data_IF_824392088488
#
_entry.id   IF_824392088488
#
_cell.length_a   1.000
_cell.length_b   1.000
_cell.length_c   1.000
_cell.angle_alpha   90.00
_cell.angle_beta   90.00
_cell.angle_gamma   90.00
#
_symmetry.space_group_name_H-M   'P 1'
#
loop_
_entity.id
_entity.type
_entity.pdbx_description
1 polymer ?
#
# COMPACT_ATOMS: atom_id res chain seq x y z
N UNK A 1 -3.15 2.75 -12.01
CA UNK A 1 -2.44 3.33 -10.43
C UNK A 1 -3.23 4.40 -9.31
N UNK A 2 -3.21 5.54 -10.08
CA UNK A 2 -3.65 6.62 -9.08
C UNK A 2 -4.95 6.75 -8.43
N UNK A 3 -6.02 5.66 -9.61
CA UNK A 3 -7.21 5.67 -9.18
C UNK A 3 -7.53 4.04 -8.01
N UNK A 4 -6.58 3.20 -7.94
CA UNK A 4 -6.37 2.17 -7.27
C UNK A 4 -5.74 2.35 -6.17
N UNK A 5 -4.87 3.28 -5.81
CA UNK A 5 -4.42 3.91 -4.56
C UNK A 5 -5.70 4.28 -4.24
N UNK A 6 -6.01 5.12 -4.57
CA UNK A 6 -7.19 5.83 -3.83
C UNK A 6 -8.44 5.26 -3.33
N UNK A 7 -8.86 4.66 -4.34
CA UNK A 7 -9.79 3.53 -3.69
C UNK A 7 -9.42 2.50 -2.40
N UNK A 8 -8.34 1.85 -2.72
CA UNK A 8 -7.70 1.59 -1.42
C UNK A 8 -7.83 2.49 -0.26
N UNK A 9 -7.69 3.76 -0.02
CA UNK A 9 -7.71 4.88 0.99
C UNK A 9 -8.68 4.80 1.12
N UNK A 10 -10.11 4.84 0.19
CA UNK A 10 -11.66 5.16 0.84
C UNK A 10 -11.86 3.76 1.51
N UNK A 11 -11.39 2.42 0.75
CA UNK A 11 -11.44 1.52 1.32
C UNK A 11 -11.61 0.82 3.01
N UNK A 12 -10.03 1.52 3.26
CA UNK A 12 -9.50 2.05 5.07
C UNK A 12 -10.11 2.61 5.70
N UNK A 13 -10.53 3.89 5.17
CA UNK A 13 -11.80 4.92 5.41
C UNK A 13 -13.35 4.53 5.98
N UNK A 14 -13.55 3.57 5.12
CA UNK A 14 -14.77 3.22 5.69
C UNK A 14 -14.62 1.69 6.17
N UNK A 15 -13.69 1.26 6.23
CA UNK A 15 -13.58 0.09 7.63
C UNK A 15 -13.13 0.50 8.62
N UNK A 16 -12.46 2.08 8.97
CA UNK A 16 -12.80 2.23 10.19
C UNK A 16 -14.25 2.50 10.54
N UNK A 17 -14.66 2.99 10.34
CA UNK A 17 -15.83 3.09 10.45
C UNK A 17 -16.85 1.83 10.95
N UNK A 18 -16.79 1.05 10.33
CA UNK A 18 -17.55 -0.51 10.06
C UNK A 18 -17.32 -1.42 11.07
N UNK A 19 -18.29 -1.99 12.24
CA UNK A 19 -17.43 -3.03 13.20
C UNK A 19 -18.61 -4.13 13.06
N UNK A 20 -19.46 -4.60 11.50
CA UNK A 20 -20.10 -5.48 11.36
C UNK A 20 -18.90 -6.01 10.95
N UNK A 21 -19.06 -7.63 10.66
CA UNK A 21 -18.28 -8.18 10.21
C UNK A 21 -18.51 -9.04 8.88
N UNK A 22 -19.18 -9.07 8.59
CA UNK A 22 -19.63 -9.48 7.26
C UNK A 22 -19.33 -7.83 6.13
N UNK A 23 -20.01 -6.60 6.23
CA UNK A 23 -18.95 -5.92 5.76
C UNK A 23 -17.79 -5.59 5.89
N UNK A 24 -16.98 -5.75 7.27
CA UNK A 24 -15.35 -5.71 7.27
C UNK A 24 -15.13 -6.99 6.17
N UNK A 25 -15.36 -7.97 5.89
CA UNK A 25 -14.92 -9.24 5.57
C UNK A 25 -15.14 -8.74 3.74
N UNK A 26 -16.57 -8.33 3.24
CA UNK A 26 -16.48 -7.69 2.07
C UNK A 26 -15.40 -6.45 1.82
N UNK A 27 -15.54 -5.27 2.62
CA UNK A 27 -14.58 -4.52 2.03
C UNK A 27 -12.70 -4.70 1.95
N UNK A 28 -12.63 -5.98 3.13
CA UNK A 28 -11.59 -6.73 3.01
C UNK A 28 -10.90 -7.99 2.22
N UNK A 29 -12.15 -7.98 1.38
CA UNK A 29 -12.02 -8.79 -0.13
C UNK A 29 -11.90 -8.22 -1.31
N UNK A 30 -13.01 -6.96 -1.13
CA UNK A 30 -12.29 -5.71 -2.35
C UNK A 30 -11.14 -5.34 -2.04
N UNK A 31 -10.19 -5.07 -1.32
CA UNK A 31 -9.34 -4.76 -1.07
C UNK A 31 -8.05 -5.68 -1.43
N UNK A 32 -8.04 -6.96 -1.30
CA UNK A 32 -7.89 -7.89 -1.70
C UNK A 32 -7.71 -8.09 -3.63
N UNK A 33 -8.81 -7.76 -4.02
CA UNK A 33 -8.78 -8.10 -5.61
C UNK A 33 -7.87 -6.66 -6.10
N UNK A 34 -7.88 -5.30 -5.64
CA UNK A 34 -7.51 -4.15 -6.00
C UNK A 34 -5.98 -4.59 -5.67
N UNK A 35 -5.54 -5.05 -4.84
CA UNK A 35 -3.97 -5.55 -4.86
C UNK A 35 -3.63 -6.06 -5.66
N UNK A 36 -4.34 -7.16 -6.19
CA UNK A 36 -4.22 -8.64 -7.08
C UNK A 36 -4.34 -7.67 -8.52
N UNK A 37 -4.98 -6.87 -8.67
CA UNK A 37 -5.54 -5.98 -9.87
C UNK A 37 -4.18 -5.00 -10.13
N UNK A 38 -3.45 -4.85 -8.99
CA UNK A 38 -2.38 -3.43 -9.35
C UNK A 38 -0.99 -4.50 -9.44
N UNK A 39 -1.04 -5.75 -8.64
CA UNK A 39 -0.10 -6.68 -9.29
C UNK A 39 0.04 -7.22 -10.64
N UNK A 40 -1.26 -7.69 -11.19
CA UNK A 40 -1.11 -7.99 -12.05
C UNK A 40 -0.67 -6.77 -14.08
N UNK A 41 -1.41 -5.58 -12.93
CA UNK A 41 -1.04 -4.75 -13.76
C UNK A 41 0.48 -4.20 -14.03
N UNK A 42 1.07 -4.57 -12.60
CA UNK A 42 2.56 -4.17 -12.57
C UNK A 42 3.62 -5.24 -13.49
N UNK A 43 2.96 -6.35 -13.43
CA UNK A 43 3.49 -8.09 -13.75
C UNK A 43 3.56 -7.93 -15.51
N UNK A 44 2.86 -7.00 -16.17
CA UNK A 44 2.52 -6.09 -17.35
C UNK A 44 3.93 -5.51 -17.89
N UNK A 45 3.57 -4.02 -17.07
CA UNK A 45 4.76 -3.46 -17.56
C UNK A 45 6.19 -3.26 -17.08
N UNK A 46 6.30 -4.17 -16.45
CA UNK A 46 7.62 -4.15 -15.84
C UNK A 46 8.39 -5.59 -16.00
N UNK A 47 9.06 -5.42 -17.26
CA UNK A 47 10.03 -7.12 -17.54
C UNK A 47 10.56 -7.37 -16.96
N UNK A 48 10.20 -8.67 -16.40
CA UNK A 48 10.38 -9.53 -15.16
C UNK A 48 11.87 -10.26 -15.39
N UNK A 49 13.02 -9.23 -15.11
CA UNK A 49 14.01 -9.85 -15.03
C UNK A 49 14.44 -11.64 -14.69
N UNK A 50 15.23 -12.16 -15.66
CA UNK A 50 14.73 -13.57 -15.37
C UNK A 50 16.31 -13.78 -14.28
N UNK A 51 17.36 -12.58 -13.91
CA UNK A 51 18.17 -12.55 -13.29
C UNK A 51 18.43 -11.74 -11.62
N UNK A 52 17.41 -11.17 -11.00
CA UNK A 52 17.24 -10.47 -9.82
C UNK A 52 17.64 -11.77 -8.85
N UNK A 53 18.48 -11.60 -8.23
CA UNK A 53 19.41 -12.13 -6.75
C UNK A 53 18.24 -11.72 -6.04
N UNK A 54 17.48 -11.24 -5.37
CA UNK A 54 16.59 -11.29 -4.34
C UNK A 54 15.12 -11.40 -4.74
N UNK A 55 14.90 -12.51 -4.24
CA UNK A 55 13.36 -12.26 -4.08
C UNK A 55 12.27 -11.20 -3.29
N UNK A 56 11.44 -10.59 -3.18
CA UNK A 56 11.30 -9.73 -2.22
C UNK A 56 9.85 -10.59 -1.78
N UNK A 57 9.71 -10.94 -0.41
CA UNK A 57 8.60 -11.29 0.38
C UNK A 57 7.05 -10.75 0.13
N UNK A 58 7.34 -9.49 -0.42
CA UNK A 58 5.96 -9.25 -0.50
C UNK A 58 5.89 -8.37 -1.76
N UNK A 59 4.59 -8.46 -2.35
CA UNK A 59 4.33 -7.51 -3.73
C UNK A 59 4.13 -6.16 -3.52
N UNK A 60 4.16 -5.33 -4.95
CA UNK A 60 4.35 -3.88 -4.99
C UNK A 60 2.74 -3.53 -4.78
N UNK A 61 1.58 -4.03 -5.45
CA UNK A 61 0.32 -3.59 -4.92
C UNK A 61 0.22 -3.74 -3.00
N UNK A 62 0.66 -4.90 -2.25
CA UNK A 62 0.67 -5.35 -1.13
C UNK A 62 1.24 -3.80 -0.39
N UNK A 63 2.29 -3.28 -0.88
CA UNK A 63 2.58 -1.85 -0.50
C UNK A 63 1.73 -0.93 -0.81
N UNK A 64 1.45 -0.69 -1.45
CA UNK A 64 0.54 0.57 -2.26
C UNK A 64 -0.65 0.24 -1.05
N UNK A 65 -1.37 -0.81 -0.68
CA UNK A 65 -2.17 -0.64 -0.10
C UNK A 65 -2.02 -1.03 1.44
N UNK A 66 -0.36 -0.60 1.86
CA UNK A 66 -0.24 -0.02 2.94
C UNK A 66 -0.05 1.45 3.21
N UNK A 67 0.26 2.08 2.22
CA UNK A 67 0.63 3.09 1.87
C UNK A 67 -1.08 4.23 2.04
N UNK A 68 -1.84 3.12 1.56
CA UNK A 68 -3.36 4.02 1.66
C UNK A 68 -3.35 4.02 2.91
N UNK A 69 -3.36 2.78 3.77
CA UNK A 69 -3.72 3.02 4.90
C UNK A 69 -3.62 3.88 5.71
N UNK A 70 -1.92 3.93 5.66
CA UNK A 70 -1.07 4.89 6.25
C UNK A 70 -1.41 6.41 5.93
N UNK A 71 -1.62 6.30 5.10
CA UNK A 71 -2.15 7.93 4.82
C UNK A 71 -3.86 8.23 5.42
N UNK A 72 -4.47 7.28 5.76
CA UNK A 72 -5.95 7.01 6.07
C UNK A 72 -5.64 7.78 7.43
N UNK A 73 -4.64 6.66 8.43
CA UNK A 73 -4.57 7.04 9.53
C UNK A 73 -3.62 7.92 9.82
N UNK A 74 -3.01 8.68 9.10
CA UNK A 74 -1.84 10.00 9.18
C UNK A 74 -3.22 11.43 9.45
N UNK A 75 -4.16 10.81 8.51
CA UNK A 75 -5.04 12.27 8.15
C UNK A 75 -6.03 12.00 9.62
N UNK A 76 -6.32 10.60 9.80
CA UNK A 76 -7.31 10.66 11.34
C UNK A 76 -6.29 10.95 12.76
N UNK A 77 -5.28 10.99 12.70
CA UNK A 77 -4.34 11.51 13.53
C UNK A 77 -4.47 13.46 14.24
N UNK A 78 -4.41 13.35 12.69
CA UNK A 78 -4.73 15.14 12.63
C UNK A 78 -6.07 15.34 12.82
N UNK A 79 -7.17 15.00 12.36
CA UNK A 79 -8.70 15.15 12.92
C UNK A 79 -8.68 14.86 14.71
N UNK A 80 -8.07 14.14 14.78
CA UNK A 80 -8.01 13.16 16.56
C UNK A 80 -7.42 14.57 17.67
N UNK A 81 -6.01 14.19 16.93
CA UNK A 81 -4.99 15.10 18.02
C UNK A 81 -4.72 16.27 17.63
N UNK A 82 -5.06 16.69 16.24
CA UNK A 82 -4.22 18.22 15.70
C UNK A 82 -2.66 17.88 15.26
N UNK A 83 -2.07 18.93 14.36
CA UNK A 83 -1.30 18.46 13.56
C UNK A 83 0.26 19.04 13.84
N UNK A 84 -0.05 19.06 15.53
CA UNK A 84 1.30 19.44 16.12
C UNK A 84 1.52 18.41 16.88
N UNK A 85 0.69 17.48 17.03
CA UNK A 85 1.03 16.25 18.28
C UNK A 85 2.25 15.33 17.60
N UNK A 86 2.11 15.00 18.90
CA UNK A 86 3.45 14.15 18.65
C UNK A 86 2.59 12.62 18.38
N UNK A 87 1.48 12.31 18.09
CA UNK A 87 0.77 11.24 17.68
C UNK A 87 0.86 11.35 16.36
N UNK A 88 0.55 12.68 15.71
CA UNK A 88 0.16 13.07 14.39
C UNK A 88 1.65 12.76 13.38
N UNK A 89 2.74 13.24 14.09
CA UNK A 89 3.88 13.28 13.77
C UNK A 89 4.80 11.77 13.37
N UNK A 90 4.31 10.47 14.27
CA UNK A 90 4.53 9.22 14.32
C UNK A 90 3.73 8.71 12.63
N UNK A 91 2.13 8.92 12.42
CA UNK A 91 1.95 8.66 11.83
C UNK A 91 2.56 9.04 10.24
N UNK A 92 2.81 10.14 9.73
CA UNK A 92 3.26 11.07 8.83
C UNK A 92 4.62 10.24 8.89
N UNK A 93 5.27 10.28 9.75
CA UNK A 93 7.17 9.29 10.04
C UNK A 93 6.83 8.34 9.22
N UNK A 94 5.87 7.21 9.80
CA UNK A 94 5.82 5.78 9.27
C UNK A 94 4.95 6.13 7.46
N UNK A 95 4.47 7.11 7.55
CA UNK A 95 3.90 7.24 6.00
C UNK A 95 5.07 7.44 4.64
N UNK A 96 5.67 8.16 5.32
CA UNK A 96 7.26 8.89 5.05
C UNK A 96 7.77 7.43 4.41
N UNK A 97 8.40 6.86 5.73
CA UNK A 97 8.86 5.26 5.87
C UNK A 97 8.49 4.32 4.49
N UNK A 98 7.23 4.23 4.59
CA UNK A 98 6.50 3.45 2.99
C UNK A 98 6.80 3.87 2.02
N UNK A 99 6.96 5.15 1.93
CA UNK A 99 7.06 6.10 0.71
C UNK A 99 8.35 5.55 0.04
N UNK A 100 9.46 5.79 1.24
CA UNK A 100 10.59 5.45 0.70
C UNK A 100 11.29 4.07 0.58
N UNK A 101 10.89 3.45 2.02
CA UNK A 101 10.87 1.75 0.81
C UNK A 101 10.08 1.23 -0.82
N UNK A 102 8.83 2.06 -0.87
CA UNK A 102 8.23 1.82 -1.98
C UNK A 102 9.37 2.65 -3.52
N UNK A 103 9.62 3.49 -3.17
CA UNK A 103 10.44 4.35 -4.02
C UNK A 103 11.91 2.95 -4.60
N UNK A 104 12.59 3.12 -3.08
CA UNK A 104 13.42 1.94 -3.27
C UNK A 104 13.48 0.88 -4.08
N UNK A 105 12.02 -0.28 -4.08
CA UNK A 105 11.47 -0.78 -4.47
C UNK A 105 11.73 -0.88 -5.92
N UNK A 106 10.38 0.05 -6.08
CA UNK A 106 10.31 0.34 -7.70
C UNK A 106 11.92 0.39 -8.45
N UNK A 107 12.93 1.23 -7.78
CA UNK A 107 13.82 1.26 -8.09
C UNK A 107 15.05 0.67 -8.18
N UNK A 108 14.89 -0.71 -7.08
CA UNK A 108 15.73 -1.93 -7.71
C UNK A 108 15.17 -3.09 -8.48
N UNK A 109 13.38 -2.67 -8.80
CA UNK A 109 12.67 -3.74 -9.82
C UNK A 109 13.06 -3.38 -11.13
N UNK A 110 12.81 -1.78 -11.40
CA UNK A 110 13.06 -1.60 -12.74
C UNK A 110 14.67 -1.64 -13.41
N UNK A 111 15.70 -1.41 -12.39
CA UNK A 111 17.44 -1.92 -12.59
C UNK A 111 17.24 -3.34 -12.56
N UNK A 112 16.64 -4.11 -12.25
CA UNK A 112 16.64 -5.69 -12.34
C UNK A 112 17.49 -5.93 -11.17
N UNK A 113 17.88 -5.61 -10.07
CA UNK A 113 18.50 -6.21 -9.08
C UNK A 113 17.37 -6.45 -8.15
N UNK A 114 16.76 -6.60 -8.27
CA UNK A 114 14.99 -7.14 -6.96
C UNK A 114 14.28 -7.80 -8.32
N UNK A 115 13.44 -9.24 -8.01
CA UNK A 115 11.92 -9.65 -8.47
C UNK A 115 11.31 -9.74 -7.54
N UNK A 116 10.06 -9.32 -7.82
CA UNK A 116 8.44 -9.94 -6.98
C UNK A 116 8.12 -11.25 -7.23
N UNK A 117 7.53 -11.31 -5.96
CA UNK A 117 6.72 -12.61 -6.34
C UNK A 117 6.20 -12.79 -7.06
N UNK A 118 6.56 -13.92 -8.00
CA UNK A 118 5.09 -14.40 -8.67
C UNK A 118 4.20 -14.64 -8.24
N UNK A 119 2.98 -14.30 -8.18
CA UNK A 119 1.82 -14.20 -7.48
C UNK A 119 0.97 -15.95 -8.23
#
# INVERSE_FOLDING_TARGET
>A
MLRSAHALAELHARRAQIRDADLVAEIDCRRGELVDDINDWIAQEVPQHRNGASLHTESLGAVVDRMARSWVDANTAIDADGVGSDNTHKHWYHLAELVDGYTDLVTDVAGGRRRLPEQ
#
